data_IF_454519108562
#
_entry.id   IF_454519108562
#
_cell.length_a   1.000
_cell.length_b   1.000
_cell.length_c   1.000
_cell.angle_alpha   90.00
_cell.angle_beta   90.00
_cell.angle_gamma   90.00
#
_symmetry.space_group_name_H-M   'P 1'
#
loop_
_entity.id
_entity.type
_entity.pdbx_description
1 polymer ?
#
# COMPACT_ATOMS: atom_id res chain seq x y z
N UNK A 1 -8.34 -16.49 9.56
CA UNK A 1 -7.22 -17.25 9.21
C UNK A 1 -7.01 -18.11 10.38
N UNK A 2 -6.61 -19.53 10.22
CA UNK A 2 -6.34 -20.41 11.42
C UNK A 2 -5.29 -20.16 11.09
N UNK A 3 -4.49 -21.11 12.59
CA UNK A 3 -3.09 -20.84 13.14
C UNK A 3 -2.12 -21.06 12.44
N UNK A 4 -2.52 -22.37 11.53
CA UNK A 4 -1.17 -22.80 10.72
C UNK A 4 -1.23 -21.49 9.53
N UNK A 5 -2.20 -21.23 9.11
CA UNK A 5 -2.08 -20.22 8.14
C UNK A 5 -2.22 -18.89 8.62
N UNK A 6 -1.81 -18.37 9.82
CA UNK A 6 -1.13 -17.35 10.55
C UNK A 6 0.76 -17.39 10.08
N UNK A 7 0.91 -18.42 10.69
CA UNK A 7 2.45 -19.08 10.65
C UNK A 7 2.87 -18.90 9.24
N UNK A 8 1.88 -19.55 8.23
CA UNK A 8 2.52 -19.59 6.99
C UNK A 8 2.42 -18.13 6.11
N UNK A 9 1.66 -17.39 6.59
CA UNK A 9 1.46 -15.74 5.97
C UNK A 9 2.48 -15.40 6.76
N UNK A 10 3.36 -15.02 8.08
CA UNK A 10 4.18 -14.73 8.53
C UNK A 10 5.38 -15.02 8.33
N UNK A 11 5.68 -16.10 7.72
CA UNK A 11 6.62 -16.65 7.33
C UNK A 11 7.28 -16.09 5.70
N UNK A 12 5.72 -16.17 5.08
CA UNK A 12 5.64 -15.56 3.31
C UNK A 12 5.68 -14.13 3.57
N UNK A 13 5.64 -13.41 4.80
CA UNK A 13 5.83 -11.60 4.71
C UNK A 13 7.35 -11.57 4.79
N UNK A 14 7.98 -12.28 5.37
CA UNK A 14 9.72 -12.50 5.27
C UNK A 14 10.48 -12.32 3.74
N UNK A 15 9.62 -13.14 3.02
CA UNK A 15 10.35 -13.64 1.86
C UNK A 15 9.79 -12.76 0.85
N UNK A 16 8.65 -11.25 1.09
CA UNK A 16 8.60 -10.82 0.11
C UNK A 16 9.67 -9.58 0.09
N UNK A 17 9.25 -9.07 -1.49
CA UNK A 17 10.41 -7.84 -2.06
C UNK A 17 10.14 -6.60 -1.06
N UNK A 18 9.74 -6.12 0.15
CA UNK A 18 9.96 -5.56 1.31
C UNK A 18 9.55 -5.42 2.55
N UNK A 19 9.47 -6.87 2.83
CA UNK A 19 10.02 -7.82 3.99
C UNK A 19 10.93 -7.23 5.08
N UNK A 20 12.15 -6.15 4.28
CA UNK A 20 12.86 -5.26 5.58
C UNK A 20 12.46 -3.94 5.21
N UNK A 21 11.53 -3.74 4.69
CA UNK A 21 11.06 -1.97 4.96
C UNK A 21 10.20 -1.95 5.66
N UNK A 22 10.78 -0.68 6.66
CA UNK A 22 10.03 -0.41 7.57
C UNK A 22 7.99 0.12 7.11
N UNK A 23 7.13 -0.36 7.53
CA UNK A 23 5.91 -0.06 7.55
C UNK A 23 5.31 1.21 7.83
N UNK A 24 4.47 1.71 7.19
CA UNK A 24 3.72 2.73 7.67
C UNK A 24 2.50 2.40 8.27
N UNK A 25 2.92 2.88 10.03
CA UNK A 25 1.57 2.37 11.03
C UNK A 25 0.32 3.21 10.80
N UNK A 26 -0.64 2.47 11.44
CA UNK A 26 -1.91 2.61 11.61
C UNK A 26 -2.61 2.99 10.44
N UNK A 27 -2.14 3.09 8.90
CA UNK A 27 -2.57 2.97 7.18
C UNK A 27 -3.27 1.75 7.30
N UNK A 28 -2.72 0.49 7.38
CA UNK A 28 -3.43 -0.94 7.05
C UNK A 28 -3.28 -1.22 8.47
N UNK A 29 -3.90 -2.85 8.55
CA UNK A 29 -4.09 -4.00 10.20
C UNK A 29 -2.30 -4.52 9.62
N UNK A 30 -1.65 -3.81 10.32
CA UNK A 30 -0.40 -4.68 10.34
C UNK A 30 -0.29 -6.46 10.92
N UNK A 31 -1.89 -6.63 11.55
CA UNK A 31 -1.95 -8.30 11.63
C UNK A 31 -3.56 -8.25 11.13
N UNK A 32 -3.37 -8.69 9.94
CA UNK A 32 -4.66 -8.91 9.06
C UNK A 32 -4.90 -10.44 9.47
N UNK A 33 -4.81 -11.25 10.26
CA UNK A 33 -4.80 -12.79 10.87
C UNK A 33 -6.19 -12.83 11.45
N UNK A 34 -6.83 -11.71 11.96
CA UNK A 34 -7.99 -12.10 13.10
C UNK A 34 -9.72 -11.70 12.19
N UNK A 35 -9.16 -10.58 11.33
CA UNK A 35 -10.49 -9.78 10.77
C UNK A 35 -10.47 -9.90 9.27
N UNK A 36 -9.87 -10.48 8.70
CA UNK A 36 -9.14 -10.46 7.14
C UNK A 36 -9.18 -11.72 6.53
N UNK A 37 -10.00 -11.99 5.33
CA UNK A 37 -9.90 -13.22 4.28
C UNK A 37 -8.31 -13.16 3.81
N UNK A 38 -7.43 -14.30 3.61
CA UNK A 38 -5.96 -14.10 2.65
C UNK A 38 -6.66 -14.87 1.74
N UNK A 39 -6.16 -14.32 0.35
CA UNK A 39 -6.27 -15.17 -1.13
C UNK A 39 -4.56 -15.45 -1.16
N UNK A 40 -4.38 -16.10 -1.78
CA UNK A 40 -3.23 -16.90 -2.20
C UNK A 40 -3.07 -17.29 -3.53
N UNK A 41 -1.83 -16.63 -3.97
CA UNK A 41 -1.25 -17.47 -5.55
C UNK A 41 -0.27 -18.69 -5.57
N UNK A 42 -0.79 -19.63 -5.44
CA UNK A 42 -0.11 -21.02 -5.41
C UNK A 42 0.55 -21.17 -6.36
N UNK A 43 2.41 -21.56 -6.47
CA UNK A 43 2.66 -22.84 -7.65
C UNK A 43 2.40 -23.94 -7.98
N UNK A 44 2.13 -25.11 -8.51
CA UNK A 44 1.90 -25.80 -8.91
C UNK A 44 3.04 -27.09 -7.82
N UNK A 45 4.14 -26.33 -7.13
CA UNK A 45 4.94 -27.04 -6.35
C UNK A 45 4.16 -26.54 -4.96
N UNK A 46 3.32 -25.53 -4.85
CA UNK A 46 2.98 -25.48 -3.34
C UNK A 46 3.20 -23.99 -2.55
N UNK A 47 4.36 -23.86 -3.86
CA UNK A 47 5.00 -22.40 -2.72
C UNK A 47 3.78 -21.31 -3.32
N UNK A 48 3.96 -20.31 -1.88
CA UNK A 48 3.34 -18.87 -2.44
C UNK A 48 4.05 -17.80 -2.96
N UNK A 49 3.32 -17.60 -4.18
CA UNK A 49 3.79 -16.59 -5.24
C UNK A 49 3.21 -15.19 -4.67
N UNK A 50 2.10 -14.72 -4.50
CA UNK A 50 1.83 -13.88 -3.82
C UNK A 50 0.83 -13.73 -3.19
N UNK A 51 0.32 -12.54 -2.06
CA UNK A 51 -0.92 -13.19 -1.10
C UNK A 51 -1.66 -11.70 -1.41
N UNK A 52 -2.95 -11.78 -0.82
CA UNK A 52 -3.84 -10.31 -0.74
C UNK A 52 -4.60 -10.55 0.51
N UNK A 53 -4.58 -9.73 1.61
CA UNK A 53 -6.02 -9.64 2.31
C UNK A 53 -6.51 -8.70 2.42
N UNK A 54 -7.98 -8.76 2.47
CA UNK A 54 -9.04 -7.94 2.87
C UNK A 54 -9.88 -8.15 3.66
N UNK A 55 -10.19 -7.22 4.17
CA UNK A 55 -10.94 -6.64 5.27
C UNK A 55 -12.77 -6.44 4.36
N UNK A 56 -14.12 -6.54 5.59
CA UNK A 56 -15.12 -6.25 4.87
C UNK A 56 -15.02 -4.69 5.61
N UNK A 57 -16.00 -4.07 4.54
CA UNK A 57 -16.17 -2.50 4.73
C UNK A 57 -17.80 -3.10 4.71
N UNK A 58 -18.41 -2.90 5.55
CA UNK A 58 -19.96 -2.89 5.31
C UNK A 58 -20.33 -4.36 5.29
N UNK A 59 -21.78 -4.38 4.43
CA UNK A 59 -21.80 -5.95 3.98
C UNK A 59 -21.69 -6.50 2.83
N UNK A 60 -21.43 -5.40 1.53
CA UNK A 60 -20.86 -5.88 0.24
C UNK A 60 -20.06 -5.01 -0.80
N UNK A 61 -19.03 -4.82 0.39
CA UNK A 61 -17.84 -3.84 0.19
C UNK A 61 -16.51 -4.53 0.75
N UNK A 62 -15.50 -4.27 0.08
CA UNK A 62 -14.31 -5.13 0.53
C UNK A 62 -13.13 -4.42 0.59
N UNK A 63 -12.16 -3.70 1.45
CA UNK A 63 -10.94 -3.08 1.56
C UNK A 63 -9.66 -3.51 1.31
N UNK A 64 -8.82 -3.83 0.62
CA UNK A 64 -7.57 -4.30 0.51
C UNK A 64 -6.39 -4.13 2.11
N UNK A 65 -6.44 -4.84 2.40
CA UNK A 65 -4.85 -4.64 3.73
C UNK A 65 -3.88 -4.32 3.36
N UNK A 66 -3.44 -5.60 2.80
CA UNK A 66 -1.97 -5.68 2.13
C UNK A 66 -1.97 -6.56 1.03
N UNK A 67 -1.31 -6.36 0.09
CA UNK A 67 -0.50 -6.96 -1.26
C UNK A 67 0.91 -6.83 -1.13
N UNK A 68 1.36 -8.56 -1.17
CA UNK A 68 2.38 -9.08 -0.48
C UNK A 68 2.85 -10.03 -1.77
N UNK A 69 4.04 -9.54 -2.52
CA UNK A 69 4.81 -10.37 -3.42
C UNK A 69 5.90 -11.10 -3.38
N UNK A 70 6.04 -12.44 -3.64
CA UNK A 70 7.79 -12.93 -3.20
C UNK A 70 8.10 -12.47 -3.90
N UNK A 71 9.56 -12.49 -3.51
CA UNK A 71 11.24 -11.42 -4.84
C UNK A 71 11.43 -12.41 -6.25
N UNK A 72 10.68 -13.56 -6.18
CA UNK A 72 11.41 -14.48 -7.34
C UNK A 72 9.76 -14.39 -8.18
N UNK A 73 8.74 -14.32 -7.93
CA UNK A 73 7.64 -14.37 -8.37
C UNK A 73 7.22 -13.24 -10.03
N UNK A 74 6.61 -13.62 -10.89
CA UNK A 74 6.52 -13.71 -12.39
C UNK A 74 5.72 -11.61 -12.21
N UNK A 75 5.80 -11.27 -13.13
CA UNK A 75 5.89 -9.62 -13.54
C UNK A 75 4.33 -9.66 -13.06
N UNK A 76 3.36 -10.77 -13.31
CA UNK A 76 2.16 -10.64 -13.89
C UNK A 76 1.22 -11.32 -12.30
N UNK A 77 2.17 -11.91 -11.73
CA UNK A 77 1.30 -12.82 -10.45
C UNK A 77 0.02 -12.04 -9.66
N UNK A 78 0.35 -10.61 -9.81
CA UNK A 78 -0.72 -9.73 -8.65
C UNK A 78 -2.07 -9.63 -9.54
N UNK A 79 -1.61 -9.31 -10.53
CA UNK A 79 -2.51 -9.30 -11.75
C UNK A 79 -3.52 -10.06 -11.97
N UNK A 80 -3.22 -11.60 -11.85
CA UNK A 80 -3.57 -12.56 -11.69
C UNK A 80 -4.50 -12.98 -10.60
N UNK A 81 -3.82 -12.59 -9.57
CA UNK A 81 -4.08 -12.73 -8.11
C UNK A 81 -5.47 -12.24 -7.75
N UNK A 82 -5.56 -10.95 -8.35
CA UNK A 82 -6.79 -9.38 -8.59
C UNK A 82 -7.58 -9.93 -9.03
N UNK A 83 -7.24 -10.78 -10.36
CA UNK A 83 -8.54 -10.98 -11.38
C UNK A 83 -9.55 -12.55 -10.47
N UNK A 84 -8.40 -13.25 -10.19
CA UNK A 84 -9.28 -14.36 -9.66
C UNK A 84 -10.00 -13.93 -8.09
N UNK A 85 -9.67 -13.29 -7.49
CA UNK A 85 -9.84 -12.83 -6.32
C UNK A 85 -11.35 -11.96 -6.52
N UNK A 86 -11.78 -11.26 -7.83
CA UNK A 86 -12.46 -10.47 -8.19
C UNK A 86 -13.75 -11.07 -8.75
N UNK A 87 -13.44 -12.67 -9.42
CA UNK A 87 -14.49 -13.67 -9.72
C UNK A 87 -15.30 -14.18 -8.37
N UNK A 88 -14.21 -13.83 -7.43
CA UNK A 88 -15.00 -14.98 -6.13
C UNK A 88 -15.83 -14.04 -5.20
N UNK A 89 -15.04 -12.85 -5.34
CA UNK A 89 -16.23 -11.83 -4.77
C UNK A 89 -17.33 -11.56 -5.45
N UNK A 90 -17.45 -11.27 -6.58
CA UNK A 90 -18.60 -11.40 -7.50
C UNK A 90 -19.49 -12.55 -7.34
N UNK A 91 -19.08 -13.69 -7.01
CA UNK A 91 -19.70 -14.67 -7.12
C UNK A 91 -20.54 -14.81 -5.58
N UNK A 92 -19.54 -14.39 -4.69
CA UNK A 92 -20.40 -13.96 -3.17
C UNK A 92 -21.28 -12.81 -3.13
N UNK A 93 -21.61 -11.90 -3.90
CA UNK A 93 -22.14 -10.95 -4.23
C UNK A 93 -21.40 -9.56 -3.72
N UNK A 94 -20.84 -9.65 -3.60
CA UNK A 94 -19.76 -8.21 -3.30
C UNK A 94 -19.88 -7.42 -4.61
N UNK A 95 -20.10 -5.99 -3.88
CA UNK A 95 -20.39 -5.03 -5.18
C UNK A 95 -19.15 -4.18 -5.29
N UNK A 96 -18.28 -3.58 -4.45
CA UNK A 96 -17.19 -3.13 -4.52
C UNK A 96 -15.81 -3.84 -3.88
N UNK A 97 -14.65 -3.38 -4.53
CA UNK A 97 -13.06 -4.18 -4.28
C UNK A 97 -12.52 -2.73 -3.78
N UNK A 98 -12.07 -1.62 -2.72
CA UNK A 98 -11.22 -0.92 -2.86
C UNK A 98 -9.67 -1.72 -3.15
N UNK A 99 -8.86 -1.55 -4.17
CA UNK A 99 -7.77 -1.59 -4.30
C UNK A 99 -6.25 -0.57 -3.10
N UNK A 100 -7.34 -0.17 -1.96
CA UNK A 100 -6.48 0.91 -1.40
C UNK A 100 -6.32 1.97 -2.22
N UNK A 101 -5.35 3.15 -1.33
CA UNK A 101 -5.12 4.70 -1.59
C UNK A 101 -4.11 4.90 -2.44
N UNK A 102 -3.94 5.58 -3.02
CA UNK A 102 -2.81 6.51 -3.96
C UNK A 102 -2.48 7.39 -3.29
N UNK A 103 -1.53 7.97 -2.36
CA UNK A 103 -1.46 9.16 -2.16
C UNK A 103 -0.63 10.24 -2.93
N UNK A 104 -1.18 11.61 -2.99
CA UNK A 104 -0.30 12.49 -3.66
C UNK A 104 -0.40 12.38 -4.98
N UNK A 105 -1.36 11.95 -5.77
CA UNK A 105 -1.96 11.62 -6.98
C UNK A 105 -2.08 13.27 -7.64
N UNK A 106 -3.02 14.08 -6.30
CA UNK A 106 -2.71 15.75 -7.23
C UNK A 106 -1.67 16.14 -7.37
N UNK A 107 -0.42 15.34 -7.74
CA UNK A 107 0.73 15.72 -8.20
C UNK A 107 0.92 15.88 -9.94
N UNK A 108 0.01 15.00 -9.60
CA UNK A 108 -0.04 14.24 -11.37
C UNK A 108 -1.32 14.38 -12.32
N UNK A 109 -2.36 15.59 -11.25
CA UNK A 109 -3.43 15.86 -11.88
C UNK A 109 -3.40 17.09 -11.77
N UNK A 110 -3.34 17.95 -12.81
CA UNK A 110 -3.76 19.35 -13.10
C UNK A 110 -5.23 19.75 -11.87
N UNK A 111 -5.15 20.07 -10.79
CA UNK A 111 -6.32 20.24 -10.07
C UNK A 111 -7.05 21.79 -10.93
N UNK A 112 -8.40 21.57 -10.81
CA UNK A 112 -9.44 22.56 -11.41
C UNK A 112 -9.33 23.73 -10.09
N UNK A 113 -9.19 23.50 -8.91
CA UNK A 113 -9.11 24.45 -7.77
C UNK A 113 -7.32 25.08 -7.69
N UNK A 114 -7.00 26.19 -7.22
CA UNK A 114 -5.48 26.45 -6.78
C UNK A 114 -4.60 25.90 -5.59
N UNK A 115 -3.91 24.84 -5.54
CA UNK A 115 -3.60 24.52 -4.12
C UNK A 115 -3.38 25.44 -2.99
N UNK A 116 -3.83 25.16 -2.09
CA UNK A 116 -3.94 25.56 -0.88
C UNK A 116 -1.93 26.00 -0.45
N UNK A 117 -1.44 26.87 0.55
CA UNK A 117 -0.29 26.96 0.91
C UNK A 117 0.40 25.96 1.36
N UNK A 118 -0.88 25.27 1.98
CA UNK A 118 0.06 23.85 2.85
C UNK A 118 -0.32 22.65 1.66
N UNK A 119 -1.13 22.50 1.24
CA UNK A 119 -0.82 21.81 -0.25
C UNK A 119 0.32 21.85 -1.24
N UNK A 120 0.32 22.66 -1.14
CA UNK A 120 1.59 23.31 -1.97
C UNK A 120 3.17 22.58 -1.29
N UNK A 121 3.25 23.33 -0.12
CA UNK A 121 3.87 22.85 0.94
C UNK A 121 4.05 20.98 0.87
N UNK A 122 3.28 20.33 0.99
CA UNK A 122 3.22 19.15 0.98
C UNK A 122 3.54 18.24 -0.58
N UNK A 123 3.06 18.84 -1.59
CA UNK A 123 3.87 18.97 -3.23
C UNK A 123 5.33 18.99 -2.90
N UNK A 124 6.01 19.82 -2.81
CA UNK A 124 7.13 20.20 -2.49
C UNK A 124 7.86 19.36 -1.77
N UNK A 125 7.25 18.81 -0.50
CA UNK A 125 7.72 17.81 0.56
C UNK A 125 8.01 16.15 -0.68
N UNK A 126 6.82 16.18 -0.99
CA UNK A 126 6.85 14.95 -1.70
C UNK A 126 7.75 14.34 -2.74
N UNK A 127 7.69 16.10 -3.74
CA UNK A 127 8.64 15.84 -4.79
C UNK A 127 9.99 15.23 -4.81
N UNK A 128 10.40 16.09 -3.86
CA UNK A 128 11.57 15.76 -3.05
C UNK A 128 11.58 13.65 -2.87
N UNK A 129 11.08 13.38 -2.53
CA UNK A 129 10.76 11.82 -1.48
C UNK A 129 9.95 11.38 -2.46
N UNK A 130 10.31 11.02 -3.61
CA UNK A 130 10.19 10.17 -5.03
C UNK A 130 10.47 8.87 -5.01
N UNK A 131 11.82 8.71 -4.47
CA UNK A 131 12.84 7.95 -4.29
C UNK A 131 12.07 6.30 -3.46
N UNK A 132 11.39 7.61 -2.07
CA UNK A 132 11.29 6.93 -0.87
C UNK A 132 9.98 6.18 -1.16
N UNK A 133 9.00 6.33 -1.73
CA UNK A 133 7.41 5.75 -2.06
C UNK A 133 6.93 6.03 -3.84
N UNK A 134 6.79 5.00 -4.73
CA UNK A 134 6.99 4.46 -5.90
C UNK A 134 5.30 4.64 -5.86
N UNK A 135 4.54 6.10 -5.70
CA UNK A 135 3.33 6.54 -6.15
C UNK A 135 2.84 6.10 -7.19
N UNK A 136 3.86 6.44 -8.05
CA UNK A 136 3.05 6.37 -9.90
C UNK A 136 3.60 5.34 -10.57
N UNK A 137 4.21 3.98 -10.04
CA UNK A 137 4.04 2.36 -10.17
C UNK A 137 2.70 1.98 -9.48
N UNK A 138 2.46 2.29 -8.10
CA UNK A 138 1.36 2.03 -7.59
C UNK A 138 0.42 2.14 -8.11
N UNK A 139 -0.15 3.52 -8.71
CA UNK A 139 -1.31 3.74 -9.99
C UNK A 139 -1.30 3.70 -11.07
N UNK A 140 -0.45 3.27 -11.62
CA UNK A 140 -0.40 2.40 -12.99
C UNK A 140 -0.45 0.88 -12.53
N UNK A 141 -0.37 0.77 -11.35
CA UNK A 141 -0.75 -1.19 -11.17
C UNK A 141 -2.54 -1.01 -11.10
N UNK A 142 -2.95 0.01 -10.36
CA UNK A 142 -3.96 0.03 -9.71
C UNK A 142 -4.98 0.38 -11.15
N UNK A 143 -4.31 1.18 -11.96
CA UNK A 143 -5.28 1.39 -13.24
C UNK A 143 -5.35 0.16 -14.23
N UNK A 144 -4.43 -0.58 -14.24
CA UNK A 144 -4.87 -1.69 -15.21
C UNK A 144 -6.35 -2.87 -14.68
N UNK A 145 -6.59 -2.43 -13.81
CA UNK A 145 -8.04 -2.98 -13.15
C UNK A 145 -9.60 -2.14 -13.39
N UNK A 146 -9.08 -0.61 -14.53
CA UNK A 146 -10.10 0.18 -14.81
C UNK A 146 -10.75 0.89 -13.43
N UNK A 147 -9.78 0.96 -12.22
CA UNK A 147 -10.99 1.21 -11.41
C UNK A 147 -11.90 2.69 -11.50
N UNK A 148 -12.99 3.20 -10.52
CA UNK A 148 -13.45 4.16 -10.31
C UNK A 148 -12.80 4.84 -9.38
N UNK A 149 -11.85 6.07 -9.92
CA UNK A 149 -11.15 7.01 -8.38
C UNK A 149 -12.29 8.08 -7.54
N UNK A 150 -11.66 7.58 -6.46
CA UNK A 150 -12.32 8.71 -5.32
C UNK A 150 -11.67 9.32 -4.50
N UNK A 151 -11.88 11.03 -4.22
CA UNK A 151 -11.00 11.38 -3.69
C UNK A 151 -10.78 11.33 -2.23
N UNK A 152 -9.71 11.26 -1.18
CA UNK A 152 -9.51 10.17 0.17
C UNK A 152 -9.08 12.54 0.84
N UNK A 153 -10.40 12.49 1.56
CA UNK A 153 -9.38 14.33 2.24
C UNK A 153 -9.68 13.78 3.75
N UNK A 154 -8.67 14.66 4.51
CA UNK A 154 -8.09 14.94 5.92
C UNK A 154 -9.02 16.20 6.23
N UNK A 155 -9.98 15.46 7.33
CA UNK A 155 -11.26 16.37 7.56
C UNK A 155 -10.53 17.07 9.13
N UNK A 156 -10.38 18.50 9.18
CA UNK A 156 -9.99 18.68 10.67
C UNK A 156 -11.21 19.36 10.83
N UNK A 157 -11.33 20.21 12.44
CA UNK A 157 -11.97 20.96 12.80
C UNK A 157 -11.12 22.44 13.22
N UNK A 158 -9.89 22.30 12.78
CA UNK A 158 -9.24 23.16 12.83
C UNK A 158 -8.18 23.80 11.47
N UNK A 159 -7.94 24.68 11.65
CA UNK A 159 -6.78 25.19 10.21
C UNK A 159 -5.99 24.13 10.25
N UNK A 160 -5.06 23.39 9.33
CA UNK A 160 -3.94 22.24 9.26
C UNK A 160 -3.00 23.22 9.04
N UNK A 161 -2.62 22.95 9.89
CA UNK A 161 -0.71 23.48 10.30
C UNK A 161 0.47 22.71 10.08
N UNK A 162 1.35 23.37 9.20
CA UNK A 162 2.61 22.06 9.17
C UNK A 162 3.41 21.47 10.26
N UNK A 163 2.92 21.68 11.73
CA UNK A 163 3.15 20.98 13.05
C UNK A 163 2.26 20.07 12.68
N UNK A 164 0.74 20.10 12.81
CA UNK A 164 0.12 18.90 12.60
C UNK A 164 0.46 17.96 11.81
N UNK A 165 0.93 18.58 10.62
CA UNK A 165 1.45 17.76 9.40
C UNK A 165 2.85 16.56 9.95
N UNK A 166 3.57 17.24 10.53
CA UNK A 166 4.92 16.95 10.93
C UNK A 166 4.62 15.66 11.88
N UNK A 167 3.57 16.29 13.08
CA UNK A 167 3.14 14.83 14.17
C UNK A 167 2.40 13.98 13.44
N UNK A 168 1.64 13.86 12.26
CA UNK A 168 0.67 13.10 11.69
C UNK A 168 1.60 12.28 11.28
N UNK A 169 3.03 12.91 10.85
CA UNK A 169 3.94 11.57 9.83
C UNK A 169 4.87 11.05 10.88
N UNK A 170 5.04 11.45 12.22
CA UNK A 170 5.69 11.17 12.92
C UNK A 170 4.80 9.76 13.16
N UNK A 171 3.98 10.31 14.03
CA UNK A 171 2.88 9.03 14.90
C UNK A 171 2.59 7.42 13.37
N UNK A 172 2.65 8.13 12.26
CA UNK A 172 2.56 6.77 10.96
C UNK A 172 3.89 6.33 10.75
N UNK A 173 5.04 6.69 11.49
CA UNK A 173 6.35 5.79 11.34
C UNK A 173 6.94 6.26 10.06
N UNK A 174 6.77 7.54 9.76
CA UNK A 174 7.20 7.98 8.10
C UNK A 174 8.76 8.12 8.54
N UNK A 175 8.93 8.82 9.36
CA UNK A 175 10.41 8.94 9.87
C UNK A 175 11.36 7.93 9.66
N UNK A 176 10.63 6.82 10.03
CA UNK A 176 11.84 5.22 10.04
C UNK A 176 11.62 4.90 8.72
N UNK A 177 11.10 5.25 7.62
CA UNK A 177 11.30 5.25 6.15
C UNK A 177 12.16 5.79 5.79
N UNK A 178 12.42 6.97 6.02
CA UNK A 178 13.41 8.16 5.74
C UNK A 178 14.84 7.76 6.16
N UNK A 179 14.78 7.35 7.59
CA UNK A 179 16.54 6.96 8.11
C UNK A 179 16.72 5.67 7.47
N UNK A 180 15.87 5.25 7.31
CA UNK A 180 16.22 3.58 6.59
C UNK A 180 16.95 3.70 5.01
N UNK A 181 15.78 4.49 4.49
CA UNK A 181 16.83 4.68 2.89
C UNK A 181 18.03 5.72 3.16
N UNK A 182 18.08 6.44 3.82
CA UNK A 182 19.82 7.12 3.91
C UNK A 182 20.35 6.88 3.96
N UNK A 183 20.31 5.71 5.42
CA UNK A 183 21.34 4.67 5.35
C UNK A 183 21.58 3.92 4.77
N UNK A 184 20.86 3.73 3.50
CA UNK A 184 20.82 2.88 2.34
C UNK A 184 21.54 3.39 0.88
N UNK A 185 21.34 4.90 0.88
CA UNK A 185 22.03 5.67 0.33
C UNK A 185 23.44 5.86 0.62
N UNK A 186 23.51 6.44 1.52
CA UNK A 186 25.28 5.86 1.92
C UNK A 186 25.77 4.89 2.04
N UNK A 187 25.01 3.46 2.48
CA UNK A 187 25.46 2.37 1.89
C UNK A 187 26.14 1.82 0.10
N UNK A 188 25.23 2.32 -0.31
CA UNK A 188 25.66 2.03 -1.88
C UNK A 188 26.87 3.23 -2.16
N UNK A 189 27.04 4.29 -1.44
CA UNK A 189 28.13 5.56 -2.00
C UNK A 189 29.33 5.06 -1.23
N UNK A 190 29.56 4.07 -0.26
CA UNK A 190 30.57 3.43 -0.02
C UNK A 190 30.73 2.20 -0.82
N UNK A 191 30.49 1.50 -1.18
CA UNK A 191 30.68 0.05 -1.75
C UNK A 191 30.80 0.37 -3.99
N UNK A 192 30.83 1.57 -4.33
CA UNK A 192 30.99 2.05 -5.12
C UNK A 192 32.38 3.39 -5.57
N UNK A 193 33.07 3.35 -4.52
CA UNK A 193 34.62 3.66 -4.60
C UNK A 193 35.10 2.27 -3.89
#
# INVERSE_FOLDING_TARGET
MNEANQHHFEQFRRETKHAHKPQLRHLFRENPSRACRCFVFRSCSGQWLAAITLSARGLTEVHTELMLRHRSAPGDIMESLVAGIFEILKSEGFLEWSLGEVPFMMLMQNPEEPLTPIEQLMVSLVSNWKHVYDFEGLYRFKNKFAPLWRPVMLCTNRNLSPFMLAQLAVSMGFTDILTHESFGMFRQSLISV
#
